data_IF_202212520941
#
_entry.id   IF_202212520941
#
_cell.length_a   1.000
_cell.length_b   1.000
_cell.length_c   1.000
_cell.angle_alpha   90.00
_cell.angle_beta   90.00
_cell.angle_gamma   90.00
#
_symmetry.space_group_name_H-M   'P 1'
#
loop_
_entity.id
_entity.type
_entity.pdbx_description
1 polymer ?
#
# COMPACT_ATOMS: atom_id res chain seq x y z
N UNK A 1 5.61 -67.45 -16.15
CA UNK A 1 5.76 -66.13 -16.67
C UNK A 1 6.81 -64.52 -16.97
N UNK A 2 7.13 -64.97 -17.71
CA UNK A 2 8.05 -63.33 -17.81
C UNK A 2 7.60 -62.24 -17.71
N UNK A 3 8.23 -61.37 -16.63
CA UNK A 3 7.77 -59.92 -16.33
C UNK A 3 8.89 -59.76 -17.56
N UNK A 4 7.71 -58.59 -18.14
CA UNK A 4 8.95 -57.49 -18.82
C UNK A 4 9.18 -56.57 -18.06
N UNK A 5 10.41 -55.83 -18.35
CA UNK A 5 10.99 -55.27 -17.77
C UNK A 5 10.22 -53.72 -18.01
N UNK A 6 9.53 -52.65 -16.63
CA UNK A 6 9.27 -51.82 -16.76
C UNK A 6 10.38 -50.94 -17.48
N UNK A 7 9.37 -49.95 -18.41
CA UNK A 7 10.28 -48.97 -19.26
C UNK A 7 10.41 -47.82 -18.03
N UNK A 8 11.38 -47.95 -17.86
CA UNK A 8 11.65 -46.62 -16.89
C UNK A 8 12.02 -45.25 -17.54
N UNK A 9 10.90 -44.02 -17.49
CA UNK A 9 11.05 -43.10 -18.26
C UNK A 9 12.21 -42.41 -18.21
N UNK A 10 13.43 -42.38 -19.04
CA UNK A 10 14.76 -41.70 -19.05
C UNK A 10 14.53 -40.37 -18.88
N UNK A 11 13.71 -39.62 -18.33
CA UNK A 11 13.60 -38.45 -17.99
C UNK A 11 13.06 -37.89 -16.81
N UNK A 12 14.04 -37.70 -15.94
CA UNK A 12 13.27 -37.14 -14.83
C UNK A 12 12.61 -35.78 -14.40
N UNK A 13 11.51 -36.23 -13.65
CA UNK A 13 10.58 -34.73 -13.63
C UNK A 13 11.10 -33.70 -13.42
N UNK A 14 10.42 -32.54 -14.14
CA UNK A 14 11.21 -31.36 -14.21
C UNK A 14 11.03 -30.99 -12.65
N UNK A 15 10.83 -31.24 -11.79
CA UNK A 15 11.10 -30.63 -10.20
C UNK A 15 11.70 -31.10 -9.66
N UNK A 16 12.97 -32.43 -9.93
CA UNK A 16 13.96 -32.93 -9.76
C UNK A 16 15.40 -32.69 -10.86
N UNK A 17 14.39 -31.89 -11.93
CA UNK A 17 15.94 -31.54 -12.93
C UNK A 17 17.18 -30.59 -12.40
N UNK A 18 18.11 -30.36 -12.63
CA UNK A 18 19.40 -29.63 -12.22
C UNK A 18 19.41 -28.35 -12.86
N UNK A 19 19.61 -26.79 -12.43
CA UNK A 19 19.26 -25.65 -13.18
C UNK A 19 20.77 -25.55 -14.28
N UNK A 20 19.87 -25.60 -15.16
CA UNK A 20 21.34 -25.34 -16.35
C UNK A 20 21.43 -23.77 -16.61
N UNK A 21 22.83 -23.24 -16.72
CA UNK A 21 23.03 -22.06 -17.38
C UNK A 21 21.88 -20.87 -18.12
N UNK A 22 21.13 -22.53 -18.84
CA UNK A 22 20.17 -21.37 -19.85
C UNK A 22 18.78 -21.13 -19.00
N UNK A 23 18.39 -21.80 -18.36
CA UNK A 23 17.48 -21.45 -17.12
C UNK A 23 17.37 -20.49 -16.31
N UNK A 24 19.03 -20.40 -16.30
CA UNK A 24 19.60 -19.27 -15.37
C UNK A 24 19.18 -17.69 -16.16
N UNK A 25 19.56 -17.80 -17.57
CA UNK A 25 19.49 -16.77 -18.23
C UNK A 25 18.51 -16.58 -18.65
N UNK A 26 17.15 -17.70 -18.43
CA UNK A 26 16.27 -17.08 -18.69
C UNK A 26 15.09 -16.85 -17.66
N UNK A 27 15.94 -17.17 -16.67
CA UNK A 27 14.85 -16.10 -15.19
C UNK A 27 15.40 -14.60 -15.14
N UNK A 28 16.55 -14.58 -15.27
CA UNK A 28 17.49 -13.32 -14.99
C UNK A 28 16.99 -12.17 -16.06
N UNK A 29 16.32 -12.53 -17.15
CA UNK A 29 15.95 -11.84 -18.24
C UNK A 29 14.74 -11.46 -18.16
N UNK A 30 13.63 -12.46 -17.30
CA UNK A 30 12.44 -12.33 -17.00
C UNK A 30 12.06 -11.93 -16.02
N UNK A 31 12.58 -12.58 -14.73
CA UNK A 31 12.07 -12.07 -13.91
C UNK A 31 12.00 -10.48 -13.34
N UNK A 32 12.53 -9.58 -14.04
CA UNK A 32 12.44 -7.94 -13.37
C UNK A 32 11.00 -7.93 -14.13
N UNK A 33 10.39 -8.30 -15.47
CA UNK A 33 8.99 -7.60 -15.52
C UNK A 33 8.21 -8.51 -15.35
N UNK A 34 8.41 -9.38 -14.95
CA UNK A 34 7.37 -10.23 -14.83
C UNK A 34 7.49 -11.23 -13.04
N UNK A 35 5.85 -11.62 -12.85
CA UNK A 35 5.82 -12.03 -11.26
C UNK A 35 6.57 -13.68 -11.79
N UNK A 36 6.92 -14.34 -10.89
CA UNK A 36 7.05 -15.79 -10.18
C UNK A 36 6.52 -16.87 -11.23
N UNK A 37 5.07 -16.55 -10.86
CA UNK A 37 4.50 -17.60 -11.45
C UNK A 37 4.43 -17.87 -12.93
N UNK A 38 4.54 -16.45 -13.79
CA UNK A 38 4.47 -16.20 -15.25
C UNK A 38 5.96 -17.18 -15.31
N UNK A 39 7.16 -16.68 -14.41
CA UNK A 39 8.82 -17.15 -14.62
C UNK A 39 8.18 -18.67 -14.66
N UNK A 40 7.65 -18.94 -13.62
CA UNK A 40 7.83 -20.56 -13.40
C UNK A 40 6.92 -21.46 -14.46
N UNK A 41 5.41 -21.03 -14.76
CA UNK A 41 5.11 -21.45 -16.10
C UNK A 41 6.00 -21.52 -17.19
N UNK A 42 7.08 -20.43 -17.75
CA UNK A 42 7.73 -20.78 -18.91
C UNK A 42 8.56 -21.76 -18.46
N UNK A 43 9.07 -21.72 -17.33
CA UNK A 43 10.28 -22.66 -17.46
C UNK A 43 9.71 -24.13 -17.01
N UNK A 44 8.50 -24.32 -17.11
CA UNK A 44 7.68 -25.70 -16.49
C UNK A 44 8.59 -26.06 -14.68
N UNK A 45 8.31 -25.08 -14.01
CA UNK A 45 8.89 -25.36 -13.13
C UNK A 45 7.80 -24.90 -11.85
N UNK A 46 7.91 -25.15 -10.47
CA UNK A 46 6.98 -24.67 -9.34
C UNK A 46 7.57 -23.41 -8.98
N UNK A 47 6.66 -22.61 -8.54
CA UNK A 47 6.84 -21.41 -8.46
C UNK A 47 8.10 -21.23 -7.11
N UNK A 48 7.68 -22.14 -6.01
CA UNK A 48 8.75 -22.21 -4.76
C UNK A 48 10.42 -22.46 -5.54
N UNK A 49 10.03 -23.39 -6.61
CA UNK A 49 11.53 -23.67 -7.30
C UNK A 49 12.44 -22.55 -7.67
N UNK A 50 11.62 -21.54 -8.00
CA UNK A 50 12.06 -20.02 -8.89
C UNK A 50 12.08 -19.28 -7.31
N UNK A 51 11.27 -19.23 -6.53
CA UNK A 51 11.91 -18.47 -5.57
C UNK A 51 13.22 -18.63 -4.99
N UNK A 52 13.39 -20.16 -4.47
CA UNK A 52 14.69 -21.06 -3.82
C UNK A 52 15.87 -20.29 -5.05
N UNK A 53 15.90 -20.38 -6.10
CA UNK A 53 16.90 -20.14 -6.85
C UNK A 53 17.48 -18.44 -7.31
N UNK A 54 15.79 -17.52 -7.35
CA UNK A 54 16.32 -16.41 -6.83
C UNK A 54 17.19 -15.97 -6.21
N UNK A 55 17.12 -16.41 -4.97
CA UNK A 55 17.60 -16.46 -3.44
C UNK A 55 19.09 -16.44 -4.00
N UNK A 56 19.47 -17.66 -4.25
CA UNK A 56 20.88 -17.87 -4.95
C UNK A 56 21.28 -17.12 -5.65
N UNK A 57 20.91 -16.64 -7.00
CA UNK A 57 21.35 -15.77 -7.95
C UNK A 57 21.59 -13.92 -6.89
N UNK A 58 21.02 -13.73 -6.32
CA UNK A 58 20.92 -12.94 -5.59
C UNK A 58 22.19 -12.54 -4.57
N UNK A 59 22.42 -13.86 -3.96
CA UNK A 59 23.52 -14.31 -3.41
C UNK A 59 25.21 -13.93 -4.41
N UNK A 60 24.72 -14.70 -5.53
CA UNK A 60 26.10 -14.26 -6.54
C UNK A 60 25.93 -13.01 -7.27
N UNK A 61 25.00 -12.43 -7.02
CA UNK A 61 25.02 -11.26 -7.60
C UNK A 61 24.79 -10.80 -8.88
N UNK A 62 24.09 -11.79 -9.27
CA UNK A 62 23.86 -11.89 -11.26
C UNK A 62 22.46 -11.89 -11.26
N UNK A 63 21.56 -11.99 -9.83
CA UNK A 63 20.42 -11.14 -10.47
C UNK A 63 19.70 -9.78 -10.10
N UNK A 64 19.48 -9.22 -11.44
CA UNK A 64 19.20 -7.73 -11.56
C UNK A 64 17.95 -7.70 -9.98
N UNK A 65 17.56 -6.39 -9.89
CA UNK A 65 16.52 -6.07 -8.93
C UNK A 65 15.32 -6.17 -9.56
N UNK A 66 13.99 -6.77 -8.93
CA UNK A 66 13.05 -6.35 -9.82
C UNK A 66 12.44 -4.93 -9.98
N UNK A 67 12.35 -4.94 -11.34
CA UNK A 67 11.84 -3.06 -11.46
C UNK A 67 10.42 -2.90 -10.71
N UNK A 68 10.46 -1.71 -10.43
CA UNK A 68 9.74 -1.32 -9.44
C UNK A 68 8.17 -1.19 -10.11
N UNK A 69 7.20 -1.79 -9.03
CA UNK A 69 6.14 -2.34 -10.48
C UNK A 69 4.95 -1.20 -9.97
N UNK A 70 5.77 0.11 -9.60
CA UNK A 70 5.10 1.19 -9.59
C UNK A 70 6.15 2.25 -10.41
N UNK A 71 5.61 2.96 -11.46
CA UNK A 71 5.72 4.04 -12.03
C UNK A 71 6.12 5.37 -11.13
N UNK A 72 7.07 6.17 -11.32
CA UNK A 72 6.85 7.34 -10.39
C UNK A 72 5.67 8.35 -10.67
N UNK A 73 5.08 8.07 -12.14
CA UNK A 73 4.09 8.64 -12.63
C UNK A 73 2.70 8.63 -11.11
N UNK A 74 2.92 6.91 -11.42
CA UNK A 74 1.73 6.06 -10.25
C UNK A 74 1.77 6.62 -8.71
N UNK A 75 3.02 6.84 -8.68
CA UNK A 75 3.79 7.29 -7.31
C UNK A 75 3.09 8.62 -6.69
N UNK A 76 3.23 9.36 -7.54
CA UNK A 76 2.65 10.65 -7.71
C UNK A 76 1.61 10.51 -7.46
N UNK A 77 0.70 10.35 -8.44
CA UNK A 77 -0.75 9.52 -8.35
C UNK A 77 -1.30 9.32 -6.88
N UNK A 78 -0.90 8.50 -6.36
CA UNK A 78 -1.05 7.73 -5.00
C UNK A 78 -1.16 8.94 -4.02
N UNK A 79 0.27 9.66 -3.91
CA UNK A 79 0.38 11.16 -3.18
C UNK A 79 -0.85 12.17 -3.18
N UNK A 80 -1.13 12.36 -4.93
CA UNK A 80 -1.68 13.54 -5.21
C UNK A 80 -3.12 13.25 -4.48
N UNK A 81 -3.65 11.62 -4.22
CA UNK A 81 -4.95 11.61 -4.69
C UNK A 81 -5.65 10.69 -2.44
N UNK A 82 -4.51 11.20 -1.94
CA UNK A 82 -4.63 10.16 -0.84
C UNK A 82 -5.63 11.07 0.65
N UNK A 83 -5.93 12.40 -0.13
CA UNK A 83 -6.96 12.86 0.49
C UNK A 83 -8.52 12.66 0.22
N UNK A 84 -8.54 12.24 -1.69
CA UNK A 84 -9.87 12.33 -1.96
C UNK A 84 -10.24 10.72 -2.18
N UNK A 85 -9.09 10.01 -2.91
CA UNK A 85 -9.79 8.38 -2.63
C UNK A 85 -9.29 7.95 -1.57
N UNK A 86 -10.13 6.66 -1.96
CA UNK A 86 -9.68 5.01 -0.64
C UNK A 86 -8.54 4.95 -1.55
N UNK A 87 -7.70 3.98 -0.44
CA UNK A 87 -7.26 2.90 -1.50
C UNK A 87 -7.93 1.93 -1.98
N UNK A 88 -8.38 1.60 -2.17
CA UNK A 88 -9.27 0.86 -3.37
C UNK A 88 -10.03 1.88 -4.70
N UNK A 89 -10.40 3.06 -3.93
CA UNK A 89 -10.84 3.36 -5.74
C UNK A 89 -9.05 4.08 -6.26
N UNK A 90 -8.02 4.21 -5.81
CA UNK A 90 -6.61 3.87 -6.01
C UNK A 90 -5.84 2.87 -6.70
N UNK A 91 -6.52 1.98 -6.28
CA UNK A 91 -6.03 0.74 -6.88
C UNK A 91 -7.14 0.37 -8.33
N UNK A 92 -7.98 0.62 -8.03
CA UNK A 92 -8.82 0.32 -9.38
C UNK A 92 -8.65 1.43 -10.33
N UNK A 93 -8.41 2.53 -9.86
CA UNK A 93 -7.99 3.57 -10.70
C UNK A 93 -6.26 2.86 -11.57
N UNK A 94 -5.65 2.41 -10.61
CA UNK A 94 -3.97 2.03 -11.50
C UNK A 94 -3.92 0.43 -11.78
N UNK A 95 -5.14 -0.40 -12.16
CA UNK A 95 -5.33 -1.68 -12.02
C UNK A 95 -4.57 -2.49 -11.25
N UNK A 96 -3.92 -2.19 -10.29
CA UNK A 96 -3.15 -2.36 -8.98
C UNK A 96 -3.88 -3.33 -7.74
N UNK A 97 -2.92 -4.17 -6.86
CA UNK A 97 -3.94 -4.63 -6.00
C UNK A 97 -4.11 -3.48 -4.92
N UNK A 98 -5.04 -3.12 -4.26
CA UNK A 98 -5.23 -2.47 -2.73
C UNK A 98 -3.88 -2.70 -1.50
N UNK A 99 -3.58 -4.06 -1.63
CA UNK A 99 -2.47 -4.09 -0.87
C UNK A 99 -1.18 -3.69 -0.85
N UNK A 100 -1.08 -3.57 -2.68
CA UNK A 100 0.55 -2.94 -2.88
C UNK A 100 0.09 -1.52 -2.87
N UNK A 101 -0.90 -0.62 -3.33
CA UNK A 101 -1.09 0.30 -3.16
C UNK A 101 -0.75 0.95 -1.58
N UNK A 102 -1.15 0.37 -0.58
CA UNK A 102 -1.03 0.91 0.35
C UNK A 102 0.11 0.49 1.38
N UNK A 103 0.94 -0.85 0.70
CA UNK A 103 2.59 -0.76 1.42
C UNK A 103 3.61 0.38 0.44
N UNK A 104 3.22 0.71 -0.84
CA UNK A 104 4.21 1.79 -2.08
C UNK A 104 3.72 2.85 -1.06
N UNK A 105 2.49 3.56 -0.41
CA UNK A 105 1.83 4.54 0.33
C UNK A 105 2.64 4.77 1.77
N UNK A 106 2.91 3.46 2.75
CA UNK A 106 3.24 3.66 3.68
C UNK A 106 5.12 4.09 3.45
N UNK A 107 5.90 3.43 2.23
CA UNK A 107 7.19 3.58 2.41
C UNK A 107 7.45 4.71 1.53
N UNK A 108 6.30 5.37 1.18
CA UNK A 108 6.56 6.88 0.76
C UNK A 108 6.20 8.05 2.25
N UNK A 109 5.65 7.61 2.99
CA UNK A 109 5.30 8.59 3.95
C UNK A 109 3.67 8.80 4.47
N UNK A 110 2.82 8.47 3.02
CA UNK A 110 1.96 9.11 2.52
C UNK A 110 0.78 8.43 3.42
N UNK A 111 -0.12 9.01 4.09
CA UNK A 111 -0.80 8.89 4.56
C UNK A 111 -2.44 8.70 4.23
N UNK A 112 -3.63 7.76 4.32
CA UNK A 112 -4.55 8.38 3.70
C UNK A 112 -5.58 8.11 5.01
N UNK A 113 -4.84 8.49 6.15
CA UNK A 113 -5.92 9.00 7.55
C UNK A 113 -6.82 10.13 7.30
N UNK A 114 -7.85 10.26 7.40
CA UNK A 114 -8.86 11.25 6.57
C UNK A 114 -9.42 11.74 8.19
N UNK A 115 -9.27 13.07 8.01
CA UNK A 115 -9.84 13.82 8.97
C UNK A 115 -10.37 15.33 8.45
N UNK A 116 -11.38 15.83 9.50
CA UNK A 116 -11.81 16.92 9.52
C UNK A 116 -12.83 17.06 8.77
N UNK A 117 -13.10 17.61 7.67
CA UNK A 117 -14.76 17.88 6.47
C UNK A 117 -14.36 16.76 5.59
N UNK A 118 -12.68 15.92 5.30
CA UNK A 118 -12.93 14.58 4.84
C UNK A 118 -13.30 13.74 5.37
N UNK A 119 -13.21 13.12 6.68
CA UNK A 119 -13.93 12.11 7.30
C UNK A 119 -15.09 11.83 6.94
N UNK A 120 -15.84 10.58 6.54
CA UNK A 120 -17.22 10.39 6.06
C UNK A 120 -18.61 10.82 7.33
N UNK A 121 -17.84 10.31 8.56
CA UNK A 121 -18.87 10.72 9.25
C UNK A 121 -18.85 12.19 10.16
N UNK A 122 -18.32 12.99 9.28
CA UNK A 122 -17.98 14.46 9.97
C UNK A 122 -19.84 15.14 10.20
N UNK A 123 -19.76 15.38 11.24
CA UNK A 123 -21.35 16.03 11.83
C UNK A 123 -20.92 17.58 11.44
N UNK A 124 -20.33 18.19 12.36
CA UNK A 124 -19.53 19.27 12.46
C UNK A 124 -18.29 19.63 11.49
N UNK A 125 -18.43 20.64 10.73
CA UNK A 125 -17.48 20.93 10.07
C UNK A 125 -16.15 21.55 10.41
N UNK A 126 -15.27 22.04 9.52
CA UNK A 126 -13.92 22.35 10.26
C UNK A 126 -14.04 23.81 10.35
N UNK A 127 -15.29 24.62 9.41
CA UNK A 127 -15.43 26.16 10.50
C UNK A 127 -15.81 25.88 11.71
N UNK A 128 -17.07 25.40 12.41
CA UNK A 128 -17.42 25.08 13.18
C UNK A 128 -15.87 25.26 14.64
N UNK A 129 -15.62 23.66 14.11
CA UNK A 129 -13.99 23.63 15.25
C UNK A 129 -13.53 25.15 15.34
N UNK A 130 -13.02 25.91 14.04
CA UNK A 130 -12.19 26.71 13.94
C UNK A 130 -13.00 27.72 14.89
N UNK A 131 -14.17 28.24 14.63
CA UNK A 131 -15.39 29.26 15.09
C UNK A 131 -14.95 28.73 16.78
N UNK A 132 -15.45 27.79 17.31
CA UNK A 132 -15.26 27.38 18.74
C UNK A 132 -13.73 27.99 19.08
N UNK A 133 -13.20 27.45 18.61
CA UNK A 133 -11.07 27.87 18.86
C UNK A 133 -10.84 29.25 18.98
N UNK A 134 -11.75 30.05 18.01
CA UNK A 134 -11.69 31.77 17.97
C UNK A 134 -12.22 32.07 19.19
N UNK A 135 -13.38 31.64 19.31
CA UNK A 135 -14.41 32.20 20.56
C UNK A 135 -13.78 31.73 22.19
N UNK A 136 -13.13 30.56 22.17
CA UNK A 136 -12.15 30.03 23.48
C UNK A 136 -10.68 31.02 23.48
N UNK A 137 -10.51 31.07 22.54
CA UNK A 137 -9.28 32.31 22.60
C UNK A 137 -9.87 33.81 23.02
N UNK A 138 -10.94 34.03 22.60
CA UNK A 138 -11.29 35.67 23.14
C UNK A 138 -11.74 35.71 24.54
N UNK A 139 -11.60 34.35 24.95
CA UNK A 139 -12.50 33.67 26.57
C UNK A 139 -13.17 34.02 27.04
N UNK A 140 -14.50 33.65 25.75
CA UNK A 140 -15.99 33.27 25.78
C UNK A 140 -15.75 31.64 26.94
N UNK A 141 -16.96 31.76 27.39
CA UNK A 141 -16.75 30.52 28.21
C UNK A 141 -18.11 29.40 27.31
N UNK A 142 -17.91 27.98 27.71
CA UNK A 142 -18.82 27.22 26.64
C UNK A 142 -19.83 27.05 26.45
N UNK A 143 -20.50 28.03 27.68
CA UNK A 143 -22.32 27.95 27.73
C UNK A 143 -22.50 29.44 26.70
N UNK A 144 -21.78 29.97 26.24
CA UNK A 144 -21.88 30.91 25.39
C UNK A 144 -21.97 30.37 24.08
N UNK A 145 -20.47 29.58 23.79
CA UNK A 145 -20.26 29.36 22.81
C UNK A 145 -21.30 28.57 21.78
N UNK A 146 -21.93 27.28 23.15
CA UNK A 146 -22.81 26.59 22.86
C UNK A 146 -24.29 27.62 22.36
N UNK A 147 -24.59 28.45 23.05
CA UNK A 147 -25.63 29.43 22.71
C UNK A 147 -25.41 29.96 20.78
N UNK A 148 -24.14 30.37 20.83
CA UNK A 148 -23.84 31.30 19.73
C UNK A 148 -24.26 30.45 18.26
N UNK A 149 -23.31 29.11 18.69
CA UNK A 149 -23.79 28.05 17.34
C UNK A 149 -24.93 26.91 17.56
N UNK A 150 -25.92 27.24 18.75
CA UNK A 150 -26.70 25.82 19.10
C UNK A 150 -26.49 24.69 18.52
N UNK A 151 -25.41 24.48 19.34
CA UNK A 151 -25.39 23.68 20.12
C UNK A 151 -25.15 22.92 21.36
N UNK A 152 -25.02 22.17 22.05
CA UNK A 152 -24.83 21.57 23.11
C UNK A 152 -23.48 21.38 23.88
N UNK A 153 -23.52 22.04 24.77
CA UNK A 153 -22.06 22.45 25.89
C UNK A 153 -21.21 21.20 25.12
N UNK A 154 -21.81 19.84 26.30
CA UNK A 154 -20.81 18.62 25.96
C UNK A 154 -20.25 18.76 24.64
N UNK A 155 -21.16 19.30 22.77
CA UNK A 155 -20.61 19.04 21.93
C UNK A 155 -19.69 20.40 21.62
N UNK A 156 -19.33 21.45 22.00
CA UNK A 156 -18.33 22.56 22.16
C UNK A 156 -17.21 21.91 22.81
N UNK A 157 -17.70 21.61 23.48
CA UNK A 157 -16.38 21.19 24.77
C UNK A 157 -15.87 19.73 23.61
N UNK A 158 -16.25 18.89 23.18
CA UNK A 158 -15.63 17.73 22.29
C UNK A 158 -15.01 18.36 21.14
N UNK A 159 -15.83 19.28 20.47
CA UNK A 159 -15.35 20.42 18.70
C UNK A 159 -13.97 20.88 19.53
N UNK A 160 -14.00 21.21 20.70
CA UNK A 160 -12.34 22.17 21.47
C UNK A 160 -11.43 21.26 21.34
N UNK A 161 -11.49 20.10 22.02
CA UNK A 161 -10.57 19.36 22.94
C UNK A 161 -10.55 18.22 21.70
N UNK A 162 -11.30 17.25 21.07
CA UNK A 162 -11.39 16.08 20.63
C UNK A 162 -11.16 16.14 19.36
N UNK A 163 -11.45 16.96 18.68
CA UNK A 163 -12.22 17.33 17.27
C UNK A 163 -10.86 18.18 16.40
N UNK A 164 -10.28 16.89 15.50
CA UNK A 164 -8.91 17.33 14.96
C UNK A 164 -9.45 18.03 13.67
N UNK A 165 -8.78 19.16 12.93
CA UNK A 165 -9.05 19.35 11.57
C UNK A 165 -8.14 18.92 10.71
N UNK A 166 -8.79 19.35 9.71
CA UNK A 166 -7.12 19.08 8.64
C UNK A 166 -6.16 19.56 8.65
N UNK A 167 -6.15 20.69 9.49
CA UNK A 167 -4.67 21.75 9.43
C UNK A 167 -4.08 20.71 10.92
N UNK A 168 -4.86 20.71 11.51
CA UNK A 168 -3.99 19.73 13.01
C UNK A 168 -3.53 18.27 12.55
N UNK A 169 -3.90 17.74 11.82
CA UNK A 169 -2.77 16.35 10.69
C UNK A 169 -1.94 16.64 10.17
N UNK A 170 -2.14 17.66 9.06
CA UNK A 170 -0.59 18.38 8.78
C UNK A 170 0.63 18.77 9.63
N UNK A 171 -0.23 19.96 10.46
CA UNK A 171 0.56 20.08 11.56
C UNK A 171 2.03 19.35 12.82
N UNK A 172 0.71 17.82 12.61
CA UNK A 172 1.47 16.78 13.12
C UNK A 172 2.22 16.00 12.28
N UNK A 173 2.29 16.36 11.20
CA UNK A 173 3.61 15.32 9.98
C UNK A 173 4.81 16.20 9.51
N UNK A 174 4.73 17.12 10.12
CA UNK A 174 6.13 17.72 10.14
C UNK A 174 6.36 18.02 11.84
N UNK A 175 8.14 17.82 11.60
CA UNK A 175 8.55 17.69 12.77
C UNK A 175 9.38 19.08 12.75
N UNK A 176 9.23 19.71 14.60
CA UNK A 176 9.74 20.79 14.76
C UNK A 176 11.11 20.75 14.85
#
# INVERSE_FOLDING_TARGET
>A
MKSEPMEMSEVCPKHGQAWTPEDDELLISLYPDNIAAIVAARLGRTVATIYQRIVILREEYRMPPQKDHFTDEQKAFIRDNCHAMTYQQVADHLGKSKKNVERVARIMGVSYYKTGNLHPNTIYPDSDVLRVRALRDKGMLFREIARILDVSVSVAVWMYYKRKTKADTIARRQPQ
#
